data_IF_209277927147
#
_entry.id   IF_209277927147
#
_cell.length_a   1.000
_cell.length_b   1.000
_cell.length_c   1.000
_cell.angle_alpha   90.00
_cell.angle_beta   90.00
_cell.angle_gamma   90.00
#
_symmetry.space_group_name_H-M   'P 1'
#
loop_
_entity.id
_entity.type
_entity.pdbx_description
1 polymer ?
#
# COMPACT_ATOMS: atom_id res chain seq x y z
N UNK A 1 8.95 7.66 5.57
CA UNK A 1 8.08 7.32 4.00
C UNK A 1 6.99 7.59 5.26
N UNK A 2 6.04 7.72 5.39
CA UNK A 2 4.52 7.10 6.23
C UNK A 2 4.29 5.95 6.10
N UNK A 3 3.67 5.58 7.31
CA UNK A 3 3.35 4.12 7.39
C UNK A 3 1.98 4.31 6.86
N UNK A 4 2.32 3.18 5.45
CA UNK A 4 0.95 2.83 4.92
C UNK A 4 0.58 2.18 6.12
N UNK A 5 -1.31 2.39 6.65
CA UNK A 5 -2.22 1.50 6.61
C UNK A 5 -2.18 0.26 5.81
N UNK A 6 -3.06 -0.54 6.65
CA UNK A 6 -3.57 -2.29 6.30
C UNK A 6 -4.63 -1.79 6.36
N UNK A 7 -5.73 -1.90 5.30
CA UNK A 7 -7.13 -2.08 5.72
C UNK A 7 -7.31 -4.08 5.37
N UNK A 8 -7.73 -4.72 6.49
CA UNK A 8 -8.07 -5.81 6.46
C UNK A 8 -9.38 -6.02 6.07
N UNK A 9 -10.11 -5.25 7.03
CA UNK A 9 -11.82 -5.57 6.68
C UNK A 9 -12.71 -4.88 6.14
N UNK A 10 -13.95 -5.07 5.90
CA UNK A 10 -15.07 -3.94 5.31
C UNK A 10 -14.82 -3.01 6.57
N UNK A 11 -14.91 -2.87 7.92
CA UNK A 11 -15.02 -1.60 8.50
C UNK A 11 -14.09 -0.93 8.37
N UNK A 12 -12.38 -1.61 8.14
CA UNK A 12 -11.45 -0.67 7.98
C UNK A 12 -11.67 0.37 6.48
N UNK A 13 -12.25 0.07 5.07
CA UNK A 13 -12.89 1.16 4.31
C UNK A 13 -14.23 1.94 4.76
N UNK A 14 -14.83 1.49 5.54
CA UNK A 14 -15.59 2.38 6.28
C UNK A 14 -15.06 3.80 7.04
N UNK A 15 -14.17 3.17 8.28
CA UNK A 15 -13.49 3.89 8.84
C UNK A 15 -12.29 4.93 8.23
N UNK A 16 -11.73 4.74 6.99
CA UNK A 16 -11.01 5.23 6.22
C UNK A 16 -11.64 6.42 5.63
N UNK A 17 -12.83 6.20 5.01
CA UNK A 17 -13.66 7.50 4.32
C UNK A 17 -13.26 6.99 2.94
N UNK A 18 -12.19 6.28 2.51
CA UNK A 18 -11.52 5.97 0.91
C UNK A 18 -13.01 5.96 0.22
N UNK A 19 -12.80 6.66 -0.68
CA UNK A 19 -14.06 6.64 -1.89
C UNK A 19 -15.54 7.18 -1.64
N UNK A 20 -15.67 7.72 -0.37
CA UNK A 20 -16.50 8.55 0.37
C UNK A 20 -16.23 10.08 0.92
N UNK A 21 -17.43 10.81 1.00
CA UNK A 21 -18.70 10.82 0.28
C UNK A 21 -18.91 10.71 -1.59
N UNK A 22 -20.36 10.36 -1.56
CA UNK A 22 -20.41 10.52 -3.13
C UNK A 22 -20.39 12.00 -3.47
N UNK A 23 -19.80 12.34 -4.46
CA UNK A 23 -20.04 11.93 -5.82
C UNK A 23 -18.85 10.82 -6.34
N UNK A 24 -17.63 10.09 -4.71
CA UNK A 24 -16.65 9.48 -5.38
C UNK A 24 -16.57 8.15 -5.72
N UNK A 25 -16.29 7.46 -6.27
CA UNK A 25 -15.90 6.07 -6.64
C UNK A 25 -15.07 4.95 -6.37
N UNK A 26 -14.46 5.36 -5.68
CA UNK A 26 -13.41 4.53 -4.89
C UNK A 26 -13.60 3.29 -4.71
N UNK A 27 -14.66 3.19 -3.78
CA UNK A 27 -15.79 1.81 -2.88
C UNK A 27 -15.70 0.71 -4.62
N UNK A 28 -16.85 1.64 -5.64
CA UNK A 28 -17.45 0.56 -6.86
C UNK A 28 -16.10 0.52 -7.63
N UNK A 29 -14.95 1.32 -7.78
CA UNK A 29 -13.71 0.78 -8.30
C UNK A 29 -13.15 -0.36 -8.26
N UNK A 30 -13.13 -0.39 -6.38
CA UNK A 30 -12.35 -1.46 -5.44
C UNK A 30 -13.37 -2.74 -5.78
N UNK A 31 -14.52 -2.57 -5.55
CA UNK A 31 -15.43 -3.37 -5.91
C UNK A 31 -15.41 -4.13 -7.59
N UNK A 32 -15.25 -3.09 -8.26
CA UNK A 32 -15.22 -4.20 -9.78
C UNK A 32 -14.20 -4.22 -9.55
N UNK A 33 -12.65 -4.30 -9.27
CA UNK A 33 -10.82 -4.70 -9.32
C UNK A 33 -11.06 -6.15 -8.74
N UNK A 34 -11.75 -6.40 -7.24
CA UNK A 34 -11.72 -7.45 -6.61
C UNK A 34 -12.75 -8.25 -7.43
N UNK A 35 -13.77 -8.20 -8.26
CA UNK A 35 -15.30 -8.79 -8.22
C UNK A 35 -15.02 -9.61 -9.75
N UNK A 36 -14.67 -9.09 -11.16
CA UNK A 36 -13.95 -8.96 -12.17
C UNK A 36 -12.58 -8.69 -12.73
N UNK A 37 -11.59 -7.66 -12.22
CA UNK A 37 -10.45 -7.83 -12.59
C UNK A 37 -9.50 -8.99 -12.56
N UNK A 38 -9.77 -9.26 -10.91
CA UNK A 38 -8.81 -10.64 -10.76
C UNK A 38 -9.48 -11.73 -10.39
N UNK A 39 -8.90 -12.90 -9.97
CA UNK A 39 -9.30 -14.00 -9.29
C UNK A 39 -8.63 -14.87 -8.75
N UNK A 40 -9.22 -15.41 -7.65
CA UNK A 40 -7.41 -16.16 -7.01
C UNK A 40 -7.86 -17.98 -7.30
N UNK A 41 -6.52 -18.40 -8.06
CA UNK A 41 -5.89 -19.92 -8.11
C UNK A 41 -6.40 -20.49 -6.96
N UNK A 42 -5.92 -21.87 -6.90
CA UNK A 42 -6.40 -22.75 -5.69
C UNK A 42 -5.05 -22.63 -5.23
N UNK A 43 -4.67 -21.77 -5.33
CA UNK A 43 -3.13 -21.31 -3.92
C UNK A 43 -3.15 -19.88 -3.49
N UNK A 44 -4.82 -19.54 -3.17
CA UNK A 44 -5.07 -17.94 -3.69
C UNK A 44 -4.05 -17.16 -3.59
N UNK A 45 -3.79 -17.85 -4.92
CA UNK A 45 -2.73 -16.17 -5.54
C UNK A 45 -4.01 -15.36 -6.11
N UNK A 46 -3.67 -14.30 -6.40
CA UNK A 46 -3.99 -13.21 -6.95
C UNK A 46 -3.25 -13.37 -8.50
N UNK A 47 -4.55 -14.07 -9.59
CA UNK A 47 -4.35 -13.49 -11.00
C UNK A 47 -5.15 -12.75 -11.34
N UNK A 48 -4.50 -11.53 -12.43
CA UNK A 48 -5.51 -11.11 -13.15
C UNK A 48 -5.55 -11.36 -14.58
N UNK A 49 -6.80 -10.66 -14.77
CA UNK A 49 -8.07 -11.50 -16.08
C UNK A 49 -7.04 -10.77 -17.29
N UNK A 50 -6.52 -9.34 -16.84
CA UNK A 50 -5.91 -8.22 -18.12
C UNK A 50 -5.03 -7.81 -17.46
N UNK A 51 -3.57 -8.08 -19.00
CA UNK A 51 -2.12 -7.21 -18.73
C UNK A 51 -2.25 -5.16 -18.47
N UNK A 52 -2.12 -5.13 -17.43
CA UNK A 52 -2.08 -3.61 -16.82
C UNK A 52 -1.82 -2.60 -17.82
N UNK A 53 -0.35 -3.19 -18.49
CA UNK A 53 0.45 -2.68 -19.63
C UNK A 53 -0.17 -2.37 -20.92
N UNK A 54 -1.47 -3.24 -21.34
CA UNK A 54 -2.26 -2.98 -22.53
C UNK A 54 -3.37 -1.85 -22.56
N UNK A 55 -3.86 -0.97 -21.45
CA UNK A 55 -3.89 -0.12 -21.02
C UNK A 55 -5.66 -0.03 -20.67
N UNK A 56 -5.87 -1.16 -20.85
CA UNK A 56 -7.80 -1.49 -20.55
C UNK A 56 -8.08 -0.77 -19.59
N UNK A 57 -9.37 -0.35 -19.55
CA UNK A 57 -10.14 0.19 -18.41
C UNK A 57 -9.20 1.68 -17.50
N UNK A 58 -8.60 2.40 -18.32
CA UNK A 58 -7.60 3.30 -18.51
C UNK A 58 -6.36 2.57 -16.97
N UNK A 59 -6.04 1.71 -16.68
CA UNK A 59 -4.33 1.48 -16.37
C UNK A 59 -3.38 2.07 -17.19
N UNK A 60 -2.30 2.80 -16.14
CA UNK A 60 -1.38 3.25 -16.99
C UNK A 60 -0.35 2.82 -15.89
N UNK A 61 0.70 3.08 -16.22
CA UNK A 61 2.30 2.89 -15.27
C UNK A 61 2.75 4.06 -14.27
N UNK A 62 2.49 3.83 -13.26
CA UNK A 62 2.21 4.69 -11.89
C UNK A 62 3.62 4.98 -11.67
N UNK A 63 3.88 6.53 -11.64
CA UNK A 63 5.21 6.35 -11.18
C UNK A 63 5.20 6.96 -9.91
N UNK A 64 5.81 5.89 -9.18
CA UNK A 64 5.90 6.38 -7.55
C UNK A 64 7.13 7.25 -7.94
N UNK A 65 7.22 8.67 -7.84
CA UNK A 65 8.39 9.29 -8.12
C UNK A 65 8.70 10.06 -6.99
N UNK A 66 9.76 10.51 -6.27
CA UNK A 66 10.11 11.07 -4.45
C UNK A 66 9.70 12.13 -5.10
N UNK A 67 8.73 12.89 -3.75
CA UNK A 67 8.25 14.18 -4.08
C UNK A 67 8.64 14.77 -2.33
N UNK A 68 9.65 15.77 -2.82
CA UNK A 68 10.23 16.08 -1.85
C UNK A 68 9.10 17.77 -1.11
N UNK A 69 8.52 17.45 -1.38
CA UNK A 69 7.32 18.22 -0.56
C UNK A 69 6.48 17.54 0.25
N UNK A 70 6.35 15.90 -0.20
CA UNK A 70 5.34 15.74 0.51
C UNK A 70 6.06 14.28 1.31
N UNK A 71 7.10 14.75 1.68
CA UNK A 71 7.90 13.58 2.83
C UNK A 71 8.75 12.34 2.29
N UNK A 72 8.44 12.18 0.67
CA UNK A 72 9.05 10.97 0.08
C UNK A 72 8.40 9.98 -1.16
N UNK A 73 8.42 9.10 -1.31
CA UNK A 73 7.31 8.59 -2.35
C UNK A 73 6.10 8.28 -1.50
N UNK A 74 5.25 8.38 -2.43
CA UNK A 74 3.59 7.53 -2.34
C UNK A 74 3.88 6.18 -1.47
N UNK A 75 4.38 5.07 -2.46
CA UNK A 75 4.67 3.92 -2.36
C UNK A 75 5.83 3.67 -1.63
N UNK A 76 6.30 2.24 -1.06
CA UNK A 76 7.07 1.81 -0.93
C UNK A 76 8.49 1.86 -2.25
N UNK A 77 9.70 1.94 -2.58
CA UNK A 77 10.77 1.76 -3.84
C UNK A 77 10.66 -0.04 -4.18
N UNK A 78 10.46 0.15 -5.00
CA UNK A 78 10.90 -1.23 -5.54
C UNK A 78 11.54 -1.76 -7.06
N UNK A 79 11.65 -2.73 -7.73
CA UNK A 79 12.30 -2.82 -8.92
C UNK A 79 11.26 -3.09 -10.26
N UNK A 80 9.89 -3.57 -9.75
CA UNK A 80 9.27 -4.08 -10.40
C UNK A 80 7.62 -2.94 -10.65
N UNK A 81 7.15 -2.77 -11.24
CA UNK A 81 6.21 -1.58 -11.81
C UNK A 81 5.17 -1.43 -11.19
N UNK A 82 4.43 -0.55 -10.94
CA UNK A 82 3.35 -0.41 -10.31
C UNK A 82 2.36 0.03 -11.58
N UNK A 83 1.19 -0.16 -11.37
CA UNK A 83 0.12 0.61 -12.31
C UNK A 83 -0.98 0.66 -11.42
N UNK A 84 -1.15 1.93 -12.25
CA UNK A 84 -2.66 2.99 -11.61
C UNK A 84 -3.88 2.76 -12.21
N UNK A 85 -5.26 2.82 -11.86
CA UNK A 85 -6.45 2.99 -12.61
C UNK A 85 -7.19 3.77 -11.47
N UNK A 86 -8.52 4.62 -12.34
CA UNK A 86 -9.42 5.01 -11.65
C UNK A 86 -9.67 6.95 -12.22
N UNK A 87 -8.54 7.01 -12.98
CA UNK A 87 -9.02 8.14 -14.05
C UNK A 87 -9.98 7.86 -14.78
N UNK A 88 -11.39 8.64 -14.72
CA UNK A 88 -12.28 8.55 -15.57
C UNK A 88 -12.21 9.41 -16.78
N UNK A 89 -11.58 10.30 -16.99
CA UNK A 89 -11.38 11.14 -18.32
C UNK A 89 -10.41 10.51 -19.51
N UNK A 90 -9.61 9.63 -19.58
CA UNK A 90 -8.91 8.39 -20.62
C UNK A 90 -10.16 7.67 -21.56
N UNK A 91 -10.26 7.83 -22.80
CA UNK A 91 -11.02 7.32 -23.14
C UNK A 91 -11.03 5.71 -23.19
N UNK A 92 -9.89 4.88 -22.70
CA UNK A 92 -9.90 3.33 -22.52
C UNK A 92 -10.83 3.68 -21.38
N UNK A 93 -10.93 4.68 -19.98
CA UNK A 93 -11.72 4.53 -18.91
C UNK A 93 -13.31 3.94 -19.16
N UNK A 94 -13.74 4.35 -20.29
CA UNK A 94 -15.14 4.04 -21.07
C UNK A 94 -15.16 1.99 -20.91
N UNK A 95 -14.12 1.15 -21.12
CA UNK A 95 -14.48 0.17 -20.57
C UNK A 95 -14.86 -0.42 -18.98
N UNK A 96 -14.60 0.34 -17.91
CA UNK A 96 -15.13 0.78 -16.65
C UNK A 96 -16.88 0.16 -16.88
N UNK A 97 -17.11 -0.51 -15.68
CA UNK A 97 -18.69 -1.04 -15.50
C UNK A 97 -19.35 0.46 -15.49
N UNK A 98 -20.68 0.41 -15.92
CA UNK A 98 -21.52 2.06 -15.83
C UNK A 98 -21.69 2.79 -14.13
N UNK A 99 -21.73 1.52 -13.52
CA UNK A 99 -21.80 1.71 -11.86
C UNK A 99 -20.32 2.31 -11.21
N UNK A 100 -19.59 2.20 -11.88
CA UNK A 100 -18.05 2.93 -11.58
C UNK A 100 -17.93 4.37 -11.89
N UNK A 101 -18.58 4.39 -12.72
CA UNK A 101 -18.15 6.21 -13.82
C UNK A 101 -19.75 7.16 -13.99
N UNK A 102 -20.87 6.35 -13.29
CA UNK A 102 -22.15 6.91 -13.25
C UNK A 102 -22.12 8.38 -12.28
N UNK A 103 -21.44 8.36 -11.46
CA UNK A 103 -21.09 9.91 -11.13
C UNK A 103 -20.36 10.85 -11.25
N UNK A 104 -19.82 10.72 -12.47
CA UNK A 104 -18.78 11.31 -12.95
C UNK A 104 -19.24 12.30 -13.72
N UNK A 105 -18.75 13.69 -13.47
CA UNK A 105 -19.29 15.01 -13.80
C UNK A 105 -18.22 15.88 -14.83
N UNK A 106 -17.25 14.97 -15.33
CA UNK A 106 -16.42 16.02 -15.63
C UNK A 106 -15.67 16.80 -15.20
N UNK A 107 -16.15 17.65 -13.59
CA UNK A 107 -15.74 19.01 -13.33
C UNK A 107 -14.81 18.54 -12.06
N UNK A 108 -14.63 19.51 -11.50
CA UNK A 108 -13.48 19.32 -10.39
C UNK A 108 -14.05 19.63 -9.28
N UNK A 109 -14.85 18.51 -8.77
CA UNK A 109 -16.24 18.34 -7.58
C UNK A 109 -15.73 16.85 -6.67
N UNK A 110 -14.61 16.55 -7.13
CA UNK A 110 -13.93 15.62 -6.06
C UNK A 110 -14.60 13.91 -6.88
N UNK A 111 -15.34 14.02 -8.46
CA UNK A 111 -15.80 12.77 -8.92
C UNK A 111 -14.98 12.02 -9.65
N UNK A 112 -13.86 12.60 -9.79
CA UNK A 112 -13.15 11.57 -10.12
C UNK A 112 -11.23 11.75 -9.31
N UNK A 113 -11.59 11.74 -8.31
CA UNK A 113 -10.39 11.75 -7.19
C UNK A 113 -9.70 10.44 -6.71
N UNK A 114 -10.75 9.49 -7.10
CA UNK A 114 -9.98 8.30 -6.60
C UNK A 114 -9.25 7.03 -7.48
N UNK A 115 -8.06 6.56 -6.77
CA UNK A 115 -7.20 5.55 -7.58
C UNK A 115 -7.22 4.06 -6.97
N UNK A 116 -6.77 3.25 -7.59
CA UNK A 116 -6.56 2.33 -7.33
C UNK A 116 -4.69 1.77 -7.68
N UNK A 117 -4.17 1.68 -7.28
CA UNK A 117 -2.47 0.78 -7.61
C UNK A 117 -2.30 0.12 -7.39
N UNK A 118 -1.54 -0.99 -8.21
CA UNK A 118 -1.34 -2.64 -8.48
C UNK A 118 0.00 -2.16 -7.82
N UNK A 119 1.24 -3.12 -7.53
CA UNK A 119 2.65 -3.65 -7.87
C UNK A 119 2.73 -4.82 -8.13
N UNK A 120 3.66 -5.05 -8.66
CA UNK A 120 3.69 -6.53 -9.70
C UNK A 120 4.90 -6.74 -8.69
N UNK A 121 5.41 -7.87 -8.51
CA UNK A 121 6.52 -9.02 -8.23
C UNK A 121 7.42 -8.99 -9.57
N UNK A 122 8.64 -9.65 -9.66
CA UNK A 122 9.79 -10.14 -10.76
C UNK A 122 9.14 -10.56 -11.49
N UNK A 123 7.86 -11.36 -11.25
CA UNK A 123 7.10 -12.46 -12.24
C UNK A 123 6.45 -11.72 -12.98
N UNK A 124 5.42 -10.65 -13.03
CA UNK A 124 4.65 -9.87 -13.02
C UNK A 124 3.26 -10.25 -12.20
N UNK A 125 3.39 -10.70 -11.57
CA UNK A 125 2.22 -11.40 -10.80
C UNK A 125 1.76 -10.24 -9.67
N UNK A 126 0.91 -10.15 -9.08
CA UNK A 126 -0.32 -8.98 -8.31
C UNK A 126 1.04 -9.51 -6.80
N UNK A 127 1.13 -8.68 -6.33
CA UNK A 127 1.45 -8.72 -4.90
C UNK A 127 1.52 -7.63 -3.69
N UNK A 128 0.79 -6.47 -4.24
CA UNK A 128 0.47 -5.34 -3.32
C UNK A 128 -0.65 -4.33 -4.17
N UNK A 129 -1.79 -4.21 -3.47
CA UNK A 129 -2.78 -3.27 -4.24
C UNK A 129 -3.35 -2.60 -2.85
N UNK A 130 -3.24 -1.19 -3.42
CA UNK A 130 -3.15 0.17 -2.71
C UNK A 130 -4.21 0.78 -3.48
N UNK A 131 -4.80 1.79 -2.38
CA UNK A 131 -5.94 2.55 -2.57
C UNK A 131 -5.82 3.72 -2.10
N UNK A 132 -5.88 5.04 -2.68
CA UNK A 132 -5.49 6.42 -2.62
C UNK A 132 -6.71 7.15 -3.36
N UNK A 133 -6.17 8.63 -3.25
CA UNK A 133 -6.74 9.51 -3.61
C UNK A 133 -6.25 11.11 -4.15
N UNK A 134 -6.95 11.93 -5.07
CA UNK A 134 -6.25 12.75 -5.07
C UNK A 134 -6.91 14.12 -3.90
N UNK A 135 -5.90 15.05 -3.73
CA UNK A 135 -6.38 16.41 -2.61
C UNK A 135 -6.71 17.50 -3.30
N UNK A 136 -5.67 17.54 -4.57
CA UNK A 136 -6.15 18.81 -5.22
C UNK A 136 -5.63 18.95 -6.79
N UNK A 137 -6.37 17.43 -7.30
CA UNK A 137 -6.68 17.40 -8.79
C UNK A 137 -5.32 16.89 -9.43
N UNK A 138 -4.13 16.87 -8.63
CA UNK A 138 -2.79 16.98 -9.04
C UNK A 138 -1.83 15.84 -8.00
N UNK A 139 -1.62 15.96 -6.91
CA UNK A 139 -1.03 15.06 -5.89
C UNK A 139 -1.99 14.44 -5.17
N UNK A 140 -1.43 13.12 -4.97
CA UNK A 140 -1.67 12.08 -4.59
C UNK A 140 -1.90 12.26 -2.73
N UNK A 141 -2.98 11.84 -1.93
CA UNK A 141 -2.45 12.18 -0.85
C UNK A 141 -1.73 11.12 0.25
N UNK A 142 -0.58 11.28 0.80
CA UNK A 142 -0.40 10.44 1.67
C UNK A 142 -1.09 9.61 2.89
N UNK A 143 -1.75 10.54 3.39
CA UNK A 143 -2.61 10.62 4.57
C UNK A 143 -3.68 9.74 4.30
N UNK A 144 -4.26 9.61 2.86
CA UNK A 144 -5.26 8.71 2.78
C UNK A 144 -4.63 7.65 1.50
N UNK A 145 -3.56 7.29 1.83
CA UNK A 145 -3.49 5.90 1.11
C UNK A 145 -3.64 4.74 1.60
N UNK A 146 -4.14 3.69 1.50
CA UNK A 146 -4.17 2.55 2.65
C UNK A 146 -3.54 1.13 1.04
N UNK A 147 -3.11 0.44 2.30
CA UNK A 147 -2.86 -1.23 1.13
C UNK A 147 -4.15 -2.00 1.81
N UNK A 148 -4.42 -3.22 0.93
CA UNK A 148 -5.64 -3.67 1.12
C UNK A 148 -5.25 -4.57 1.02
N UNK A 149 -5.80 -5.67 2.04
CA UNK A 149 -5.45 -7.16 2.42
C UNK A 149 -5.88 -7.68 1.56
N UNK A 150 -5.44 -9.14 1.33
CA UNK A 150 -5.78 -10.30 0.27
C UNK A 150 -7.19 -10.79 0.83
N UNK A 151 -7.63 -11.15 2.54
CA UNK A 151 -8.60 -11.25 2.95
C UNK A 151 -9.46 -10.48 2.79
N UNK A 152 -9.36 -9.06 2.44
CA UNK A 152 -10.17 -8.30 2.01
C UNK A 152 -11.10 -8.16 0.80
N UNK A 153 -9.50 -8.41 0.04
CA UNK A 153 -10.30 -8.80 -1.19
C UNK A 153 -11.25 -9.85 -1.50
N UNK A 154 -10.72 -11.14 -1.18
CA UNK A 154 -11.67 -12.22 -1.12
C UNK A 154 -13.09 -11.74 -0.49
N UNK A 155 -13.32 -10.94 0.56
CA UNK A 155 -14.29 -10.78 1.33
C UNK A 155 -15.24 -10.09 0.46
N UNK A 156 -14.83 -8.89 -0.16
CA UNK A 156 -15.54 -8.20 -1.36
C UNK A 156 -15.60 -8.82 -2.64
N UNK A 157 -14.59 -10.12 -2.92
CA UNK A 157 -15.15 -11.04 -4.28
C UNK A 157 -16.32 -11.73 -3.69
N UNK A 158 -16.68 -11.92 -2.50
CA UNK A 158 -17.68 -12.74 -1.62
C UNK A 158 -19.26 -12.58 -1.61
N UNK A 159 -19.09 -10.99 -2.01
CA UNK A 159 -20.34 -10.00 -1.65
C UNK A 159 -21.32 -10.28 -2.80
N UNK A 160 -22.62 -10.42 -3.03
CA UNK A 160 -23.57 -10.54 -4.16
C UNK A 160 -23.49 -9.82 -5.20
N UNK A 161 -23.51 -8.23 -5.43
CA UNK A 161 -23.30 -7.25 -6.30
C UNK A 161 -23.10 -6.02 -5.63
N UNK A 162 -22.55 -4.89 -6.03
CA UNK A 162 -21.67 -3.65 -5.88
C UNK A 162 -22.83 -2.98 -5.02
N UNK A 163 -24.17 -2.86 -5.04
CA UNK A 163 -24.86 -2.10 -4.32
C UNK A 163 -25.02 -3.23 -2.62
N UNK A 164 -25.17 -4.36 -2.40
CA UNK A 164 -24.57 -5.26 -1.00
C UNK A 164 -23.31 -4.44 -0.61
N UNK A 165 -22.01 -4.51 -1.32
CA UNK A 165 -20.86 -4.23 -1.26
C UNK A 165 -21.29 -2.52 -0.41
N UNK A 166 -21.63 -1.86 -1.09
CA UNK A 166 -22.00 -0.36 -0.54
C UNK A 166 -22.73 -0.27 0.82
N UNK A 167 -23.48 -0.70 0.98
CA UNK A 167 -24.96 -1.25 2.28
C UNK A 167 -24.04 -1.62 3.39
N UNK A 168 -23.18 -3.16 3.07
CA UNK A 168 -22.13 -3.13 4.38
C UNK A 168 -21.21 -2.36 4.61
N UNK A 169 -20.13 -1.85 3.90
CA UNK A 169 -19.60 -0.80 4.34
C UNK A 169 -19.73 0.71 4.19
N UNK A 170 -20.88 1.15 4.02
CA UNK A 170 -21.63 1.90 4.44
C UNK A 170 -22.06 1.68 6.09
N UNK A 171 -23.11 0.48 6.16
CA UNK A 171 -23.68 0.03 7.22
C UNK A 171 -22.82 0.05 8.56
N UNK A 172 -21.67 -0.09 7.96
CA UNK A 172 -20.92 -0.47 9.19
C UNK A 172 -20.39 0.72 10.25
N UNK A 173 -20.30 1.54 10.05
CA UNK A 173 -20.42 3.04 10.35
C UNK A 173 -21.60 2.98 11.50
N UNK A 174 -22.62 2.30 11.97
CA UNK A 174 -23.79 2.37 12.51
C UNK A 174 -23.42 1.45 13.68
N UNK A 175 -22.73 1.54 15.00
CA UNK A 175 -22.75 0.36 15.91
C UNK A 175 -22.40 -1.13 15.48
N UNK A 176 -21.42 -1.53 15.65
CA UNK A 176 -20.78 -2.75 15.69
C UNK A 176 -20.01 -2.56 17.21
N UNK A 177 -20.03 -2.79 18.21
CA UNK A 177 -19.16 -3.28 19.53
C UNK A 177 -17.58 -3.59 18.69
N UNK A 178 -16.85 -2.72 19.35
CA UNK A 178 -15.40 -3.31 19.08
C UNK A 178 -14.91 -5.19 18.86
N UNK A 179 -14.85 -5.69 18.01
CA UNK A 179 -14.47 -7.11 18.04
C UNK A 179 -12.79 -6.73 19.08
N UNK A 180 -12.66 -6.84 20.08
CA UNK A 180 -11.37 -7.50 20.83
C UNK A 180 -10.59 -7.60 19.94
N UNK A 181 -9.26 -7.26 19.59
CA UNK A 181 -8.40 -7.98 18.77
C UNK A 181 -7.75 -8.33 20.30
N UNK A 182 -7.91 -10.02 19.82
CA UNK A 182 -6.88 -10.66 20.32
C UNK A 182 -5.29 -10.20 20.77
N UNK A 183 -5.04 -9.66 21.89
CA UNK A 183 -3.67 -9.83 21.99
C UNK A 183 -3.17 -11.22 22.41
N UNK A 184 -2.13 -11.83 21.12
CA UNK A 184 -1.69 -12.81 21.36
C UNK A 184 -0.17 -12.19 22.29
N UNK A 185 -0.68 -12.65 23.38
CA UNK A 185 0.54 -13.85 24.30
C UNK A 185 1.56 -12.46 24.80
N UNK A 186 1.25 -12.46 26.11
CA UNK A 186 2.55 -11.92 27.32
C UNK A 186 3.24 -12.99 27.32
N UNK A 187 4.22 -13.05 26.85
CA UNK A 187 5.23 -13.50 27.94
C UNK A 187 5.47 -13.05 29.03
N UNK A 188 4.79 -14.38 30.05
CA UNK A 188 4.96 -14.58 31.57
C UNK A 188 6.20 -14.27 32.06
N UNK A 189 6.59 -13.63 32.64
CA UNK A 189 7.97 -13.15 33.89
C UNK A 189 8.10 -13.77 34.72
N UNK A 190 8.45 -14.67 34.57
CA UNK A 190 9.11 -16.07 35.68
C UNK A 190 10.11 -15.11 36.13
N UNK A 191 9.97 -15.10 37.42
CA UNK A 191 10.66 -14.51 38.43
C UNK A 191 11.78 -15.45 38.08
N UNK A 192 13.44 -15.02 37.99
CA UNK A 192 14.36 -15.77 38.65
C UNK A 192 15.53 -14.53 39.41
N UNK A 193 15.02 -15.01 40.63
CA UNK A 193 15.83 -14.53 41.95
C UNK A 193 17.11 -15.36 42.00
N UNK A 194 18.10 -14.38 41.99
CA UNK A 194 19.53 -15.15 42.24
C UNK A 194 20.83 -15.58 41.05
N UNK A 195 21.23 -13.98 41.21
CA UNK A 195 22.40 -13.93 40.52
C UNK A 195 23.96 -13.99 42.02
N UNK A 196 24.40 -14.99 41.78
CA UNK A 196 25.75 -15.02 42.54
C UNK A 196 27.05 -13.94 42.02
N UNK A 197 27.54 -13.31 42.54
CA UNK A 197 28.87 -12.42 42.56
C UNK A 197 29.79 -12.72 41.80
N UNK A 198 30.13 -12.07 40.50
CA UNK A 198 31.10 -12.66 39.56
C UNK A 198 32.71 -12.24 40.34
N UNK A 199 33.35 -13.59 40.10
CA UNK A 199 34.57 -13.62 41.11
C UNK A 199 35.68 -12.40 40.10
N UNK A 200 36.28 -12.10 40.17
CA UNK A 200 37.85 -10.93 39.65
C UNK A 200 38.78 -12.77 39.11
N UNK A 201 39.33 -12.69 38.01
CA UNK A 201 40.19 -13.43 37.79
C UNK A 201 41.19 -12.63 36.83
N UNK A 202 42.07 -12.03 37.53
CA UNK A 202 43.40 -11.25 36.44
C UNK A 202 44.05 -12.34 36.01
N UNK A 203 44.18 -12.48 34.98
CA UNK A 203 45.81 -12.92 33.51
C UNK A 203 45.78 -11.37 32.70
N UNK A 204 46.73 -11.12 32.54
CA UNK A 204 48.23 -11.46 32.82
C UNK A 204 48.85 -11.04 31.35
N UNK A 205 49.67 -10.14 31.65
CA UNK A 205 50.82 -9.38 30.10
C UNK A 205 51.63 -10.25 29.76
N UNK A 206 51.25 -10.34 28.31
CA UNK A 206 52.17 -10.67 27.05
C UNK A 206 52.13 -9.30 25.85
N UNK A 207 53.37 -8.49 25.77
CA UNK A 207 53.79 -7.87 24.58
C UNK A 207 53.97 -8.93 23.91
N UNK A 208 53.71 -8.63 22.71
CA UNK A 208 54.68 -8.96 21.19
C UNK A 208 54.46 -7.89 20.19
N UNK A 209 55.28 -6.82 19.52
CA UNK A 209 54.65 -6.22 18.44
C UNK A 209 54.90 -6.77 17.00
N UNK A 210 53.85 -6.15 16.49
CA UNK A 210 54.39 -5.53 14.90
C UNK A 210 53.68 -4.91 14.20
N UNK A 211 54.82 -4.10 14.00
CA UNK A 211 54.51 -3.11 13.20
C UNK A 211 53.80 -3.46 11.41
N UNK A 212 53.04 -2.60 10.80
CA UNK A 212 53.18 -1.54 9.98
C UNK A 212 52.01 -1.12 8.78
N UNK A 213 51.89 -0.28 7.96
CA UNK A 213 51.46 1.30 8.29
C UNK A 213 50.62 1.90 7.68
N UNK A 214 50.22 3.00 8.36
CA UNK A 214 49.34 4.19 7.76
C UNK A 214 49.45 4.81 6.46
N UNK A 215 49.26 4.72 5.36
CA UNK A 215 49.22 5.38 4.22
C UNK A 215 47.83 6.28 3.95
N UNK A 216 48.75 7.48 4.22
CA UNK A 216 48.08 8.88 3.67
C UNK A 216 47.65 8.80 2.34
N UNK A 217 45.69 9.32 1.81
CA UNK A 217 45.90 9.38 1.04
C UNK A 217 44.74 11.13 0.75
N UNK A 218 45.53 12.16 1.28
CA UNK A 218 45.66 13.40 0.44
C UNK A 218 44.72 13.52 -0.21
N UNK A 219 43.80 14.95 0.57
CA UNK A 219 42.61 15.91 -0.52
C UNK A 219 43.72 16.02 -1.69
N UNK A 220 43.25 16.94 -2.63
CA UNK A 220 43.00 17.96 -3.33
C UNK A 220 42.51 17.76 -4.67
N UNK A 221 41.49 19.19 -4.85
CA UNK A 221 40.60 19.78 -5.67
C UNK A 221 40.75 19.59 -7.83
N UNK A 222 39.78 20.25 -8.42
CA UNK A 222 39.08 21.28 -9.16
C UNK A 222 40.06 21.01 -10.44
N UNK A 223 38.97 21.22 -11.17
CA UNK A 223 38.71 21.50 -12.98
C UNK A 223 39.22 20.31 -13.84
N UNK A 224 38.76 20.40 -15.31
CA UNK A 224 38.00 21.34 -16.05
C UNK A 224 37.84 20.66 -17.38
N UNK A 225 36.63 20.89 -17.73
CA UNK A 225 36.31 20.90 -19.41
C UNK A 225 36.87 19.94 -20.63
N UNK A 226 36.16 19.08 -21.43
CA UNK A 226 36.07 19.20 -22.92
C UNK A 226 34.67 18.51 -23.24
#
# INVERSE_FOLDING_TARGET
MAKIQLLGEMDDLSLSGFGQPSPRHGLQLLFWFAKKFIHFDNNNQIIMKYNPSDGRFGFHKFQNRFERFQGGRLLPNQRSPYYEVGNLHPLEAQQLPKYVKEKFTGHIDGSNTDRLIIGLNSNGEINKVYVTQHENGRNFSHGHTYQISEDLLHEIQNTSNCKSFLEQVLGTGKSKPKKKRRQINDYVAVDMDSNPPIENYYVGDDTSEYSIPIEKKSCCPCCTIL
#
